data_IF_734746090416
#
_entry.id   IF_734746090416
#
_cell.length_a   1.000
_cell.length_b   1.000
_cell.length_c   1.000
_cell.angle_alpha   90.00
_cell.angle_beta   90.00
_cell.angle_gamma   90.00
#
_symmetry.space_group_name_H-M   'P 1'
#
loop_
_entity.id
_entity.type
_entity.pdbx_description
1 polymer ?
#
# COMPACT_ATOMS: atom_id res chain seq x y z
N UNK A 1 -26.23 -12.51 7.13
CA UNK A 1 -24.98 -13.12 7.08
C UNK A 1 -24.43 -12.74 5.97
N UNK A 2 -23.70 -11.21 5.95
CA UNK A 2 -22.97 -11.59 4.91
C UNK A 2 -21.91 -11.86 4.84
N UNK A 3 -21.17 -12.88 3.89
CA UNK A 3 -20.83 -13.95 3.72
C UNK A 3 -19.12 -13.33 3.60
N UNK A 4 -18.32 -14.12 4.37
CA UNK A 4 -16.72 -13.64 4.33
C UNK A 4 -16.24 -13.14 3.34
N UNK A 5 -16.80 -13.46 2.15
CA UNK A 5 -16.64 -12.95 1.00
C UNK A 5 -16.59 -11.54 0.44
N UNK A 6 -18.05 -11.22 1.04
CA UNK A 6 -18.14 -9.94 0.65
C UNK A 6 -17.61 -8.72 1.33
N UNK A 7 -17.16 -9.06 2.93
CA UNK A 7 -16.28 -8.27 3.61
C UNK A 7 -15.32 -7.81 2.85
N UNK A 8 -14.73 -8.76 2.53
CA UNK A 8 -13.23 -9.33 1.73
C UNK A 8 -12.65 -8.16 0.88
N UNK A 9 -14.02 -8.49 -0.04
CA UNK A 9 -14.40 -7.58 -1.31
C UNK A 9 -14.54 -5.90 -1.19
N UNK A 10 -15.16 -5.76 0.45
CA UNK A 10 -15.51 -4.18 1.04
C UNK A 10 -14.05 -3.82 1.06
N UNK A 11 -13.63 -4.47 2.21
CA UNK A 11 -11.86 -4.29 2.41
C UNK A 11 -11.19 -3.88 1.45
N UNK A 12 -11.39 -4.65 0.12
CA UNK A 12 -10.54 -4.36 -0.76
C UNK A 12 -10.49 -3.32 -1.96
N UNK A 13 -12.09 -3.13 -2.03
CA UNK A 13 -12.30 -1.86 -2.63
C UNK A 13 -11.63 -0.59 -1.77
N UNK A 14 -12.18 -0.51 -0.38
CA UNK A 14 -11.47 0.44 0.78
C UNK A 14 -10.16 0.91 0.62
N UNK A 15 -9.53 -0.24 0.45
CA UNK A 15 -7.75 -0.21 0.19
C UNK A 15 -7.38 0.46 -1.11
N UNK A 16 -8.09 -0.22 -2.70
CA UNK A 16 -7.93 0.25 -3.62
C UNK A 16 -7.99 2.28 -3.56
N UNK A 17 -9.32 2.16 -2.96
CA UNK A 17 -9.41 4.01 -2.96
C UNK A 17 -8.47 4.95 -2.04
N UNK A 18 -7.94 4.32 -0.78
CA UNK A 18 -6.93 5.17 -0.09
C UNK A 18 -5.69 5.45 -1.13
N UNK A 19 -5.28 4.05 -1.92
CA UNK A 19 -4.50 3.85 -2.73
C UNK A 19 -4.14 4.62 -3.69
N UNK A 20 -5.29 4.37 -4.54
CA UNK A 20 -5.38 5.30 -5.39
C UNK A 20 -5.45 7.02 -5.10
N UNK A 21 -6.30 7.66 -4.28
CA UNK A 21 -5.92 8.56 -3.39
C UNK A 21 -4.93 9.62 -3.39
N UNK A 22 -3.98 8.74 -2.18
CA UNK A 22 -2.85 8.74 -1.78
C UNK A 22 -1.55 8.62 -2.95
N UNK A 23 -1.64 8.06 -4.25
CA UNK A 23 -0.97 8.14 -5.45
C UNK A 23 -0.89 9.27 -6.19
N UNK A 24 -2.49 9.55 -6.21
CA UNK A 24 -2.88 10.81 -7.26
C UNK A 24 -2.24 11.78 -6.27
N UNK A 25 -2.37 11.96 -5.38
CA UNK A 25 -1.52 13.26 -4.12
C UNK A 25 -0.01 13.08 -4.43
N UNK A 26 -0.09 12.27 -4.53
CA UNK A 26 2.05 12.21 -4.74
C UNK A 26 2.26 12.39 -5.82
N UNK A 27 1.42 11.90 -6.93
CA UNK A 27 1.51 12.51 -8.31
C UNK A 27 1.65 14.29 -8.66
N UNK A 28 1.01 14.67 -7.80
CA UNK A 28 0.45 16.29 -7.76
C UNK A 28 1.64 17.10 -6.79
N UNK A 29 2.27 16.86 -5.36
CA UNK A 29 2.86 16.87 -5.03
C UNK A 29 4.45 16.86 -4.90
N UNK A 30 5.17 17.67 -5.47
CA UNK A 30 6.75 17.72 -6.31
C UNK A 30 7.14 17.34 -4.78
N UNK A 31 6.57 17.54 -3.45
CA UNK A 31 7.64 17.74 -2.20
C UNK A 31 7.57 16.38 -1.47
N UNK A 32 6.64 15.09 -2.15
CA UNK A 32 6.20 13.79 -1.71
C UNK A 32 7.08 12.97 -2.27
N UNK A 33 8.55 13.19 -2.22
CA UNK A 33 9.65 11.81 -3.17
C UNK A 33 8.73 10.40 -3.34
N UNK A 34 8.75 10.05 -3.96
CA UNK A 34 8.60 8.25 -4.13
C UNK A 34 9.47 7.64 -3.06
N UNK A 35 11.05 8.05 -2.78
CA UNK A 35 11.14 7.38 -1.65
C UNK A 35 11.08 7.55 -0.36
N UNK A 36 9.80 8.79 -0.32
CA UNK A 36 9.11 9.17 1.22
C UNK A 36 8.17 7.64 1.52
N UNK A 37 7.38 7.20 -0.02
CA UNK A 37 6.79 7.07 -0.18
C UNK A 37 7.39 5.36 0.22
N UNK A 38 8.23 5.32 -0.17
CA UNK A 38 9.10 4.11 -0.07
C UNK A 38 9.76 3.41 1.32
N UNK A 39 9.61 4.95 2.14
CA UNK A 39 9.90 4.58 3.24
C UNK A 39 9.05 4.27 4.39
N UNK A 40 7.57 5.11 4.15
CA UNK A 40 6.52 4.72 5.11
C UNK A 40 6.34 3.15 4.07
N UNK A 41 6.12 2.80 3.64
CA UNK A 41 5.84 1.18 3.38
C UNK A 41 7.15 -0.08 4.13
N UNK A 42 8.46 0.70 3.64
CA UNK A 42 9.39 -0.11 4.69
C UNK A 42 9.33 0.21 6.37
N UNK A 43 8.61 0.83 6.96
CA UNK A 43 8.47 1.33 8.33
C UNK A 43 6.95 0.57 8.89
N UNK A 44 5.84 0.58 7.60
CA UNK A 44 4.81 -0.58 7.96
C UNK A 44 5.24 -2.31 7.55
N UNK A 45 6.09 -2.21 6.93
CA UNK A 45 6.99 -3.45 6.75
C UNK A 45 7.62 -3.86 8.82
N UNK A 46 7.88 -3.60 9.17
CA UNK A 46 8.73 -3.69 10.34
C UNK A 46 7.72 -3.36 11.46
N UNK A 47 6.65 -2.41 11.78
CA UNK A 47 5.52 -2.08 12.71
C UNK A 47 5.46 -3.64 13.85
N UNK A 48 5.93 -4.10 13.38
CA UNK A 48 5.83 -6.02 14.36
C UNK A 48 4.50 -6.79 14.28
N UNK A 49 3.54 -6.11 13.34
CA UNK A 49 2.62 -6.88 13.40
C UNK A 49 2.86 -7.65 11.81
N UNK A 50 2.51 -9.03 11.77
CA UNK A 50 2.34 -10.22 11.20
C UNK A 50 1.32 -10.10 10.47
N UNK A 51 1.11 -9.10 9.53
CA UNK A 51 0.24 -9.47 8.29
C UNK A 51 -0.29 -10.43 7.49
N UNK A 52 0.24 -11.27 7.47
CA UNK A 52 0.50 -12.57 6.78
C UNK A 52 1.03 -12.77 5.46
N UNK A 53 2.21 -13.80 5.10
CA UNK A 53 2.74 -13.71 3.72
C UNK A 53 2.16 -13.13 2.42
N UNK A 54 0.94 -13.08 2.47
CA UNK A 54 0.90 -12.03 0.83
C UNK A 54 0.87 -10.87 1.27
N UNK A 55 0.47 -10.44 2.39
CA UNK A 55 0.75 -9.21 2.45
C UNK A 55 2.04 -8.20 2.23
N UNK A 56 3.23 -9.58 2.91
CA UNK A 56 4.37 -8.92 3.10
C UNK A 56 4.57 -9.02 1.35
N UNK A 57 4.43 -10.08 0.72
CA UNK A 57 4.86 -10.04 -0.82
C UNK A 57 4.41 -9.25 -1.50
N UNK A 58 2.94 -8.49 -1.39
CA UNK A 58 2.40 -7.46 -2.02
C UNK A 58 2.87 -5.89 -1.82
N UNK A 59 3.86 -6.22 -0.49
CA UNK A 59 4.49 -5.32 0.01
C UNK A 59 5.64 -4.85 -0.68
N UNK A 60 6.65 -5.73 -0.63
CA UNK A 60 7.90 -6.19 -1.42
C UNK A 60 7.54 -5.61 -2.83
N UNK A 61 6.58 -6.19 -3.45
CA UNK A 61 6.15 -6.08 -5.25
C UNK A 61 5.70 -4.50 -5.02
N UNK A 62 4.98 -4.11 -4.14
CA UNK A 62 4.78 -2.59 -4.55
C UNK A 62 6.61 -1.66 -4.06
N UNK A 63 7.19 -1.95 -3.15
CA UNK A 63 8.64 -1.32 -2.84
C UNK A 63 8.95 -1.53 -4.30
N UNK A 64 9.09 -2.76 -4.94
CA UNK A 64 9.94 -2.95 -6.43
C UNK A 64 9.56 -2.42 -7.21
N UNK A 65 8.04 -2.07 -7.58
CA UNK A 65 7.52 -0.97 -8.22
C UNK A 65 8.08 0.47 -8.41
N UNK A 66 7.75 0.81 -6.85
CA UNK A 66 8.21 2.34 -6.83
C UNK A 66 9.70 2.14 -6.89
N UNK A 67 10.66 1.72 -6.97
CA UNK A 67 12.28 1.51 -6.99
C UNK A 67 12.57 1.97 -8.18
N UNK A 68 11.36 1.93 -9.41
CA UNK A 68 11.64 2.19 -10.84
C UNK A 68 11.82 3.50 -11.01
N UNK A 69 10.86 4.64 -9.98
CA UNK A 69 10.79 5.61 -10.69
C UNK A 69 11.72 6.70 -9.56
N UNK A 70 12.56 5.71 -8.75
CA UNK A 70 13.72 6.36 -8.06
C UNK A 70 14.89 6.73 -8.31
#
# INVERSE_FOLDING_TARGET
>A
MMSEKDEFAEANAICNEIGGAVLEVLAHKREFAVQSLIDIMHEAQHDGHSYGKEREKGMELAISILQKFT
#
